data_IF_873132490684
#
_entry.id   IF_873132490684
#
_cell.length_a   1.000
_cell.length_b   1.000
_cell.length_c   1.000
_cell.angle_alpha   90.00
_cell.angle_beta   90.00
_cell.angle_gamma   90.00
#
_symmetry.space_group_name_H-M   'P 1'
#
loop_
_entity.id
_entity.type
_entity.pdbx_description
1 polymer ?
#
# COMPACT_ATOMS: atom_id res chain seq x y z
N UNK A 1 2.98 2.53 58.97
CA UNK A 1 3.56 2.56 57.83
C UNK A 1 3.15 3.18 56.52
N UNK A 2 3.67 3.86 55.55
CA UNK A 2 3.10 4.80 54.75
C UNK A 2 3.50 3.79 53.30
N UNK A 3 1.53 3.77 52.86
CA UNK A 3 1.70 2.60 51.58
C UNK A 3 1.82 3.91 50.55
N UNK A 4 3.06 3.63 50.15
CA UNK A 4 3.30 4.30 48.49
C UNK A 4 2.50 4.00 47.57
N UNK A 5 1.44 4.80 47.19
CA UNK A 5 0.65 5.09 46.14
C UNK A 5 1.52 5.30 44.79
N UNK A 6 2.23 4.08 44.19
CA UNK A 6 2.89 3.63 43.02
C UNK A 6 1.26 4.53 41.56
N UNK A 7 1.36 5.75 41.15
CA UNK A 7 0.35 5.72 40.07
C UNK A 7 0.83 5.27 39.02
N UNK A 8 0.44 4.44 38.63
CA UNK A 8 1.07 3.95 37.17
C UNK A 8 0.51 4.34 35.93
N UNK A 9 1.22 5.64 35.32
CA UNK A 9 0.97 6.19 34.27
C UNK A 9 1.56 5.60 33.00
N UNK A 10 -0.17 4.69 33.04
CA UNK A 10 -0.49 4.52 31.05
C UNK A 10 -0.53 5.30 30.36
N UNK A 11 1.00 5.30 29.60
CA UNK A 11 0.80 6.06 27.91
C UNK A 11 -0.13 5.09 27.14
N UNK A 12 -1.11 5.68 26.76
CA UNK A 12 -1.82 5.23 25.67
C UNK A 12 -1.10 5.32 24.71
N UNK A 13 -0.79 4.04 24.02
CA UNK A 13 -0.34 4.17 22.69
C UNK A 13 -1.43 4.34 21.51
N UNK A 14 -1.20 5.37 21.22
CA UNK A 14 -2.43 5.32 19.92
C UNK A 14 -1.60 4.87 18.60
N UNK A 15 -2.41 3.54 18.46
CA UNK A 15 -1.81 2.50 17.16
C UNK A 15 -2.40 3.56 16.18
N UNK A 16 -1.86 3.70 15.17
CA UNK A 16 -2.34 4.93 14.07
C UNK A 16 -2.75 3.49 12.63
N UNK A 17 -4.19 3.66 12.30
CA UNK A 17 -4.79 3.05 10.93
C UNK A 17 -3.16 3.16 10.05
N UNK A 18 -3.16 2.14 9.65
CA UNK A 18 -2.22 1.98 8.06
C UNK A 18 -3.19 2.45 6.86
N UNK A 19 -2.70 3.63 6.21
CA UNK A 19 -3.84 3.80 5.01
C UNK A 19 -3.83 2.68 4.52
N UNK A 20 -4.57 2.48 3.32
CA UNK A 20 -4.87 1.32 2.63
C UNK A 20 -5.47 1.77 1.28
N UNK A 21 -4.77 0.92 0.36
CA UNK A 21 -5.65 1.79 -1.27
C UNK A 21 -5.67 -0.58 -1.59
N UNK A 22 -6.59 -0.50 -2.58
CA UNK A 22 -6.50 -1.54 -3.18
C UNK A 22 -6.81 -1.18 -4.36
N UNK A 23 -6.15 -2.26 -5.42
CA UNK A 23 -5.79 -2.74 -6.61
C UNK A 23 -6.98 -3.71 -7.27
N UNK A 24 -7.53 -4.08 -8.30
CA UNK A 24 -8.18 -5.23 -8.70
C UNK A 24 -7.10 -5.75 -9.42
N UNK A 25 -6.45 -6.94 -9.69
CA UNK A 25 -5.73 -7.45 -10.98
C UNK A 25 -6.75 -8.11 -11.74
N UNK A 26 -7.47 -8.08 -13.19
CA UNK A 26 -8.12 -8.34 -13.81
C UNK A 26 -7.89 -8.45 -15.22
N UNK A 27 -8.12 -9.59 -16.01
CA UNK A 27 -7.86 -9.64 -17.49
C UNK A 27 -6.36 -9.27 -17.88
N UNK A 28 -5.63 -9.57 -16.99
CA UNK A 28 -4.04 -8.90 -16.76
C UNK A 28 -3.60 -7.60 -16.57
N UNK A 29 -4.83 -6.43 -16.43
CA UNK A 29 -4.72 -5.54 -16.01
C UNK A 29 -5.26 -4.64 -14.43
N UNK A 30 -4.63 -3.92 -13.80
CA UNK A 30 -4.40 -3.12 -12.79
C UNK A 30 -5.25 -2.72 -13.12
N UNK A 31 -6.54 -2.20 -12.24
CA UNK A 31 -7.83 -1.64 -12.04
C UNK A 31 -7.75 -0.86 -10.90
N UNK A 32 -7.80 0.28 -10.27
CA UNK A 32 -7.58 1.24 -11.13
C UNK A 32 -5.79 1.05 -11.61
N UNK A 33 -5.28 1.69 -12.74
CA UNK A 33 -3.63 1.47 -13.21
C UNK A 33 -3.32 2.94 -12.22
N UNK A 34 -3.69 3.51 -12.23
CA UNK A 34 -3.46 4.44 -10.97
C UNK A 34 -4.16 4.69 -10.01
N UNK A 35 -3.42 5.24 -8.82
CA UNK A 35 -3.87 5.57 -7.31
C UNK A 35 -3.09 6.57 -6.63
N UNK A 36 -4.35 6.76 -6.10
CA UNK A 36 -3.16 8.44 -5.21
C UNK A 36 -3.01 7.87 -3.33
N UNK A 37 -2.13 8.20 -3.47
CA UNK A 37 -1.58 8.21 -1.83
C UNK A 37 -0.60 9.45 -1.13
N UNK A 38 -1.13 9.38 0.04
CA UNK A 38 -0.31 10.54 0.56
C UNK A 38 1.06 10.66 0.99
N UNK A 39 2.09 11.49 0.66
CA UNK A 39 3.06 11.80 0.89
C UNK A 39 3.59 11.41 2.79
N UNK A 40 4.65 10.93 2.67
CA UNK A 40 5.35 10.75 4.68
C UNK A 40 4.90 9.65 4.96
N UNK A 41 3.48 8.71 4.34
CA UNK A 41 3.22 7.63 4.85
C UNK A 41 3.31 6.37 4.09
N UNK A 42 3.58 5.13 5.49
CA UNK A 42 3.71 4.16 5.05
C UNK A 42 1.88 3.45 4.73
N UNK A 43 1.94 2.74 2.93
CA UNK A 43 0.75 2.56 2.91
C UNK A 43 0.65 1.11 2.76
N UNK A 44 -0.53 0.34 3.19
CA UNK A 44 -0.87 -1.41 2.45
C UNK A 44 -1.40 -1.18 1.32
N UNK A 45 -0.99 -1.54 0.19
CA UNK A 45 -1.29 -1.82 -1.27
C UNK A 45 -2.25 -2.78 -1.42
N UNK A 46 -2.98 -3.42 -1.30
CA UNK A 46 -4.05 -4.33 -1.30
C UNK A 46 -3.99 -4.93 -2.61
N UNK A 47 -3.31 -5.90 -3.32
CA UNK A 47 -3.15 -6.23 -4.61
C UNK A 47 -4.88 -7.43 -4.99
N UNK A 48 -5.72 -7.17 -4.91
CA UNK A 48 -7.07 -8.18 -5.78
C UNK A 48 -6.94 -8.83 -6.58
N UNK A 49 -5.81 -9.85 -7.11
CA UNK A 49 -5.97 -10.65 -8.24
C UNK A 49 -6.88 -11.82 -8.51
N UNK A 50 -8.29 -11.29 -9.33
CA UNK A 50 -9.28 -11.90 -9.83
C UNK A 50 -8.61 -12.97 -11.10
N UNK A 51 -7.88 -12.82 -11.79
CA UNK A 51 -7.35 -13.77 -12.57
C UNK A 51 -7.71 -15.47 -12.33
N UNK A 52 -7.22 -15.75 -13.33
CA UNK A 52 -7.51 -17.52 -13.02
C UNK A 52 -5.59 -18.26 -13.07
N UNK A 53 -4.45 -16.94 -13.25
CA UNK A 53 -3.28 -17.23 -13.63
C UNK A 53 -3.03 -16.32 -12.30
N UNK A 54 -1.71 -16.44 -11.95
CA UNK A 54 -0.62 -15.90 -11.60
C UNK A 54 0.01 -14.70 -12.17
N UNK A 55 -0.04 -13.68 -11.09
CA UNK A 55 1.16 -12.81 -11.82
C UNK A 55 2.19 -12.04 -10.85
N UNK A 56 3.00 -11.61 -11.30
CA UNK A 56 3.77 -10.79 -10.34
C UNK A 56 4.09 -9.43 -10.31
N UNK A 57 3.72 -8.55 -9.02
CA UNK A 57 3.78 -7.22 -9.19
C UNK A 57 5.29 -7.08 -9.00
N UNK A 58 6.04 -6.17 -9.70
CA UNK A 58 6.89 -5.35 -9.51
C UNK A 58 7.55 -4.24 -9.84
N UNK A 59 8.46 -3.48 -8.97
CA UNK A 59 8.15 -1.82 -9.16
C UNK A 59 10.12 -1.71 -8.78
N UNK A 60 10.57 -0.97 -9.64
CA UNK A 60 11.49 -0.84 -9.41
C UNK A 60 11.80 0.55 -8.98
N UNK A 61 10.87 1.30 -9.13
CA UNK A 61 10.78 2.64 -8.11
C UNK A 61 10.63 2.43 -6.58
N UNK A 62 9.46 1.75 -6.47
CA UNK A 62 9.15 1.18 -4.68
C UNK A 62 10.23 0.41 -4.20
N UNK A 63 10.57 -1.12 -5.34
CA UNK A 63 11.97 -1.20 -4.50
C UNK A 63 11.37 -2.29 -3.89
N UNK A 64 10.12 -3.40 -4.48
CA UNK A 64 9.24 -4.16 -3.80
C UNK A 64 9.11 -5.30 -5.05
N UNK A 65 8.95 -6.44 -5.31
CA UNK A 65 8.48 -7.26 -6.08
C UNK A 65 7.96 -8.23 -5.50
N UNK A 66 6.14 -9.09 -5.75
CA UNK A 66 5.42 -9.65 -5.07
C UNK A 66 4.62 -10.88 -5.96
N UNK A 67 5.24 -11.84 -5.89
CA UNK A 67 4.11 -12.83 -6.39
C UNK A 67 2.56 -12.70 -6.58
N UNK A 68 1.49 -12.89 -7.06
CA UNK A 68 -0.11 -12.38 -6.98
C UNK A 68 -0.63 -13.78 -7.58
N UNK A 69 -1.17 -14.71 -6.32
CA UNK A 69 -1.67 -16.03 -6.76
C UNK A 69 -2.94 -16.13 -7.26
N UNK A 70 -3.82 -16.40 -8.07
CA UNK A 70 -4.74 -16.59 -8.57
C UNK A 70 -5.80 -16.55 -7.67
N UNK A 71 -7.13 -15.87 -7.43
CA UNK A 71 -8.27 -15.33 -7.13
C UNK A 71 -7.88 -15.18 -5.70
N UNK A 72 -6.99 -14.53 -4.86
CA UNK A 72 -6.41 -13.69 -3.99
C UNK A 72 -5.74 -12.21 -3.67
N UNK A 73 -6.01 -12.49 -2.69
CA UNK A 73 -5.33 -10.89 -2.34
C UNK A 73 -3.84 -11.35 -1.70
N UNK A 74 -2.95 -10.62 -2.16
CA UNK A 74 -1.77 -9.98 -1.62
C UNK A 74 -1.76 -8.77 -1.08
N UNK A 75 -0.56 -8.34 -0.25
CA UNK A 75 -0.45 -7.23 0.49
C UNK A 75 1.22 -6.80 0.52
N UNK A 76 0.75 -5.39 -0.45
CA UNK A 76 2.42 -4.99 -0.51
C UNK A 76 2.90 -3.65 0.36
N UNK A 77 3.58 -3.25 1.28
CA UNK A 77 3.37 -2.01 2.35
C UNK A 77 4.83 -1.15 1.17
N UNK A 78 4.16 -0.09 1.10
CA UNK A 78 4.87 1.01 0.22
C UNK A 78 5.42 2.12 1.13
N UNK A 79 6.25 2.96 0.59
CA UNK A 79 6.57 4.30 1.69
C UNK A 79 6.85 4.14 3.06
N UNK A 80 7.31 4.88 3.99
CA UNK A 80 7.19 6.34 3.39
C UNK A 80 7.92 6.80 1.94
N UNK A 81 6.50 7.70 1.12
CA UNK A 81 6.92 7.80 0.44
C UNK A 81 7.37 9.29 0.09
N UNK A 82 8.01 9.95 -0.94
CA UNK A 82 8.45 11.22 -1.27
C UNK A 82 7.13 11.80 -2.47
N UNK A 83 6.48 12.94 -2.66
CA UNK A 83 5.65 13.17 -3.86
C UNK A 83 6.48 12.97 -5.27
N UNK A 84 5.85 12.62 -5.77
CA UNK A 84 6.46 11.85 -6.96
C UNK A 84 5.22 10.84 -7.71
N UNK A 85 5.83 10.59 -8.87
CA UNK A 85 5.28 9.09 -9.52
C UNK A 85 6.23 7.43 -9.57
N UNK A 86 4.85 6.52 -8.94
CA UNK A 86 6.10 5.40 -8.95
C UNK A 86 5.40 4.68 -9.66
N UNK A 87 6.01 3.92 -10.71
CA UNK A 87 5.78 3.06 -11.98
C UNK A 87 6.06 1.48 -11.28
N UNK A 88 4.90 0.76 -11.50
CA UNK A 88 4.90 -0.82 -11.27
C UNK A 88 4.19 -1.71 -12.23
N UNK A 89 4.23 -2.35 -12.76
CA UNK A 89 4.09 -3.57 -13.33
C UNK A 89 3.60 -5.25 -13.08
N UNK A 90 3.24 -5.85 -14.05
CA UNK A 90 3.23 -6.92 -14.41
C UNK A 90 4.21 -7.41 -14.29
N UNK A 91 5.25 -8.65 -14.23
CA UNK A 91 6.13 -9.06 -14.95
C UNK A 91 5.82 -10.23 -15.74
N UNK A 92 4.93 -10.69 -15.84
CA UNK A 92 4.46 -12.00 -16.31
C UNK A 92 3.29 -11.55 -17.64
N UNK A 93 2.73 -10.28 -17.65
CA UNK A 93 1.61 -9.46 -18.52
C UNK A 93 2.18 -8.10 -18.68
N UNK A 94 3.62 -7.69 -18.83
CA UNK A 94 4.46 -6.69 -18.74
C UNK A 94 3.97 -5.75 -20.18
N UNK A 95 3.26 -6.10 -20.73
CA UNK A 95 2.68 -4.87 -21.57
C UNK A 95 1.35 -4.90 -21.77
N UNK A 96 0.52 -5.01 -20.33
CA UNK A 96 -0.89 -4.70 -20.25
C UNK A 96 -0.82 -4.55 -18.75
N UNK A 97 -0.26 -5.04 -17.70
CA UNK A 97 -0.07 -4.90 -16.59
C UNK A 97 0.31 -3.62 -16.19
N UNK A 98 -0.07 -2.61 -15.85
CA UNK A 98 0.84 -1.49 -15.92
C UNK A 98 0.41 -0.64 -14.63
N UNK A 99 0.62 0.03 -14.27
CA UNK A 99 0.55 1.06 -12.89
C UNK A 99 1.43 1.77 -12.13
N UNK A 100 0.55 3.13 -11.96
CA UNK A 100 0.94 3.90 -11.36
C UNK A 100 0.72 4.59 -9.92
N UNK A 101 1.32 4.68 -9.03
CA UNK A 101 1.58 5.35 -6.99
C UNK A 101 1.84 6.86 -7.92
N UNK A 102 0.75 7.70 -7.30
CA UNK A 102 0.66 8.74 -7.23
C UNK A 102 1.27 9.46 -6.18
N UNK A 103 2.17 9.86 -5.24
CA UNK A 103 2.19 10.40 -4.20
C UNK A 103 2.03 11.63 -4.26
N UNK A 104 0.73 12.19 -3.56
CA UNK A 104 0.70 13.88 -3.22
C UNK A 104 1.03 14.20 -1.83
N UNK A 105 0.80 15.77 -1.47
CA UNK A 105 1.07 16.03 -0.19
C UNK A 105 -0.87 15.91 0.16
N UNK A 106 -0.56 15.66 1.54
CA UNK A 106 -1.51 16.00 2.38
C UNK A 106 -1.87 17.11 2.97
N UNK A 107 -2.88 17.53 1.91
CA UNK A 107 -3.79 19.17 1.89
C UNK A 107 -4.85 19.10 2.70
N UNK A 108 -4.62 19.25 3.98
CA UNK A 108 -5.24 19.14 5.06
C UNK A 108 -7.16 19.94 4.61
N UNK A 109 -7.39 19.58 3.60
CA UNK A 109 -8.99 19.93 3.29
C UNK A 109 -9.78 19.20 3.89
N UNK A 110 -10.04 19.95 5.27
CA UNK A 110 -11.18 19.49 6.44
C UNK A 110 -10.73 19.88 7.22
N UNK A 111 -10.76 21.34 8.00
CA UNK A 111 -11.24 21.57 9.11
C UNK A 111 -12.42 21.51 9.43
#
# INVERSE_FOLDING_TARGET
>A
MYFCMLFGMFTSVKAAATDSVTIVLKNHLFIPAQVEVPAGKKIRLIIDNQDDTAEEFDSFDLNREKVLFPKRKSIIYIGPLSVGEYRFFGEFSPNTAQGVVIVKEITDAAQ
#
